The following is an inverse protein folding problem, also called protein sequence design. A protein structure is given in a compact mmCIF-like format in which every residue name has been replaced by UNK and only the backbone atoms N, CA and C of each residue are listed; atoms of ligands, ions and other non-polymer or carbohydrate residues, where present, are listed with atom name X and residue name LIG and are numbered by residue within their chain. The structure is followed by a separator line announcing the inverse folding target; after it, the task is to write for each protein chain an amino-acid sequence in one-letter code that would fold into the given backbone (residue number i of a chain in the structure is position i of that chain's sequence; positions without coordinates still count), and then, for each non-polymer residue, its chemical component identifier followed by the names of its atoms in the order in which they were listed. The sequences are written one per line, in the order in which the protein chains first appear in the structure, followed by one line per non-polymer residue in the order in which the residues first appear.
data_IF_098590907313
#
_entry.id   IF_098590907313
#
_cell.length_a   1.000
_cell.length_b   1.000
_cell.length_c   1.000
_cell.angle_alpha   90.00
_cell.angle_beta   90.00
_cell.angle_gamma   90.00
#
_symmetry.space_group_name_H-M   'P 1'
#
loop_
_entity.id
_entity.type
_entity.pdbx_description
1 polymer ?
#
# COMPACT_ATOMS: atom_id res chain seq x y z
N UNK A 1 30.48 -33.50 -10.95
CA UNK A 1 31.26 -33.55 -11.87
C UNK A 1 31.54 -31.76 -11.28
N UNK A 2 32.93 -32.04 -10.97
CA UNK A 2 33.09 -30.80 -9.95
C UNK A 2 33.66 -29.03 -10.02
N UNK A 3 32.52 -28.76 -9.74
CA UNK A 3 32.84 -27.19 -9.62
C UNK A 3 34.07 -26.55 -9.03
N UNK A 4 34.53 -27.58 -7.57
CA UNK A 4 35.52 -26.79 -6.97
C UNK A 4 36.95 -27.22 -8.00
N UNK A 5 36.98 -28.08 -9.09
CA UNK A 5 38.25 -27.59 -10.19
C UNK A 5 38.57 -26.86 -10.49
N UNK A 6 37.81 -25.99 -10.86
CA UNK A 6 37.79 -24.94 -11.94
C UNK A 6 38.71 -23.65 -10.47
N UNK A 7 39.21 -23.51 -9.10
CA UNK A 7 39.41 -22.64 -8.33
C UNK A 7 40.73 -22.90 -7.68
N UNK A 8 40.98 -24.23 -8.22
CA UNK A 8 42.54 -24.93 -8.36
C UNK A 8 43.74 -24.69 -9.50
N UNK A 9 42.88 -23.84 -10.09
CA UNK A 9 43.93 -22.91 -11.26
C UNK A 9 44.48 -21.89 -11.09
N UNK A 10 43.84 -20.87 -10.20
CA UNK A 10 43.77 -19.92 -10.06
C UNK A 10 44.60 -19.36 -8.67
N UNK A 11 46.07 -18.48 -9.10
CA UNK A 11 46.75 -18.49 -8.18
C UNK A 11 46.28 -17.88 -6.63
N UNK A 12 46.36 -18.33 -5.53
CA UNK A 12 46.15 -18.30 -4.48
C UNK A 12 46.35 -15.93 -4.59
N UNK A 13 44.87 -15.80 -4.27
CA UNK A 13 45.11 -13.96 -4.26
C UNK A 13 45.99 -13.16 -3.07
N UNK A 14 46.82 -13.98 -2.81
CA UNK A 14 48.22 -13.73 -1.78
C UNK A 14 49.41 -13.70 -2.19
N UNK A 15 49.74 -13.55 -3.70
CA UNK A 15 50.76 -13.57 -4.28
C UNK A 15 50.81 -12.41 -5.25
N UNK A 16 49.50 -11.71 -5.23
CA UNK A 16 49.35 -10.43 -6.31
C UNK A 16 49.48 -9.34 -5.56
N UNK A 17 50.28 -8.34 -5.76
CA UNK A 17 50.33 -7.50 -4.68
C UNK A 17 49.15 -6.71 -4.52
N UNK A 18 48.23 -6.29 -3.63
CA UNK A 18 47.02 -5.82 -3.43
C UNK A 18 47.56 -4.71 -3.61
N UNK A 19 47.01 -3.82 -5.09
CA UNK A 19 46.71 -2.57 -5.41
C UNK A 19 45.40 -2.05 -4.70
N UNK A 20 45.94 -1.27 -3.76
CA UNK A 20 44.30 -0.45 -3.27
C UNK A 20 43.65 0.10 -4.42
N UNK A 21 41.94 -0.17 -3.90
CA UNK A 21 40.99 0.48 -5.39
C UNK A 21 41.45 1.57 -5.71
N UNK A 22 41.30 2.27 -7.12
CA UNK A 22 41.41 3.48 -6.84
C UNK A 22 40.42 3.97 -6.55
N UNK A 23 40.67 5.68 -6.02
CA UNK A 23 39.92 6.48 -4.94
C UNK A 23 38.25 6.64 -5.39
N UNK A 24 38.76 7.12 -6.49
CA UNK A 24 36.68 6.99 -7.93
C UNK A 24 35.79 5.70 -7.23
N UNK A 25 36.50 4.71 -6.96
CA UNK A 25 36.00 3.47 -7.15
C UNK A 25 35.01 2.98 -5.38
N UNK A 26 36.24 3.75 -4.87
CA UNK A 26 36.31 3.84 -3.06
C UNK A 26 34.86 4.76 -2.93
N UNK A 27 34.96 6.24 -3.38
CA UNK A 27 33.81 6.81 -3.55
C UNK A 27 32.38 6.47 -4.34
N UNK A 28 32.53 5.61 -5.56
CA UNK A 28 31.73 5.29 -5.84
C UNK A 28 30.84 4.66 -4.76
N UNK A 29 31.74 4.00 -4.94
CA UNK A 29 30.91 2.16 -4.04
C UNK A 29 30.09 3.01 -2.86
N UNK A 30 31.23 4.02 -1.68
CA UNK A 30 29.90 4.45 -1.20
C UNK A 30 29.11 5.42 -1.40
N UNK A 31 28.86 5.90 -2.23
CA UNK A 31 27.66 6.68 -2.63
C UNK A 31 26.78 5.75 -3.16
N UNK A 32 27.08 4.12 -3.08
CA UNK A 32 26.15 3.24 -3.99
C UNK A 32 25.45 2.76 -2.72
N UNK A 33 26.68 2.69 -1.27
CA UNK A 33 26.09 2.23 -0.26
C UNK A 33 25.15 3.49 0.41
N UNK A 34 25.58 4.24 -0.01
CA UNK A 34 24.48 5.78 1.04
C UNK A 34 22.82 6.14 -0.02
N UNK A 35 23.16 5.32 -1.10
CA UNK A 35 21.66 5.39 -1.77
C UNK A 35 21.07 4.01 -1.79
N UNK A 36 21.68 2.68 -1.15
CA UNK A 36 21.04 1.63 -1.01
C UNK A 36 20.65 1.37 0.58
N UNK A 37 20.34 2.91 1.03
CA UNK A 37 19.60 3.11 2.35
C UNK A 37 18.00 3.53 2.40
N UNK A 38 17.20 3.21 0.77
CA UNK A 38 16.33 2.97 0.28
C UNK A 38 15.54 1.90 1.68
N UNK A 39 14.95 2.58 2.55
CA UNK A 39 14.37 1.68 3.15
C UNK A 39 13.08 0.39 2.72
N UNK A 40 13.42 -0.69 2.98
CA UNK A 40 12.91 -1.61 1.96
C UNK A 40 11.15 -1.27 1.78
N UNK A 41 10.60 -0.84 0.34
CA UNK A 41 8.97 -1.09 0.68
C UNK A 41 8.51 -2.31 1.25
N UNK A 42 7.62 -2.16 2.60
CA UNK A 42 6.98 -3.31 2.78
C UNK A 42 6.02 -3.29 2.06
N UNK A 43 5.46 -4.60 1.45
CA UNK A 43 4.21 -4.92 1.05
C UNK A 43 3.02 -5.59 2.13
N UNK A 44 2.09 -4.68 2.00
CA UNK A 44 0.96 -5.35 3.14
C UNK A 44 -0.18 -5.62 2.50
N UNK A 45 -1.05 -6.84 2.75
CA UNK A 45 -2.53 -7.38 2.47
C UNK A 45 -3.72 -6.83 3.42
N UNK A 46 -4.12 -5.55 3.34
CA UNK A 46 -5.72 -5.38 3.73
C UNK A 46 -6.58 -6.05 4.24
N UNK A 47 -7.17 -6.59 5.05
CA UNK A 47 -7.99 -7.38 5.89
C UNK A 47 -9.42 -6.70 5.63
N UNK A 48 -10.28 -6.87 5.00
CA UNK A 48 -11.82 -6.48 4.98
C UNK A 48 -12.22 -6.64 6.73
N UNK A 49 -12.13 -5.77 8.11
CA UNK A 49 -12.70 -5.96 9.10
C UNK A 49 -13.77 -5.64 9.27
N UNK A 50 -14.99 -4.20 8.38
CA UNK A 50 -16.29 -4.42 8.44
C UNK A 50 -16.58 -4.09 6.90
N UNK A 51 -18.01 -4.57 6.69
CA UNK A 51 -19.04 -3.96 5.43
C UNK A 51 -20.21 -3.67 5.81
N UNK A 52 -20.50 -2.79 5.88
CA UNK A 52 -22.08 -2.64 6.53
C UNK A 52 -23.27 -3.30 5.48
N UNK A 53 -22.72 -3.59 4.31
CA UNK A 53 -23.84 -4.47 3.36
C UNK A 53 -23.76 -6.06 4.15
N UNK A 54 -23.10 -6.51 4.63
CA UNK A 54 -22.79 -7.67 5.39
C UNK A 54 -23.30 -7.78 6.56
N UNK A 55 -23.68 -6.68 7.45
CA UNK A 55 -24.22 -6.52 8.92
C UNK A 55 -25.70 -6.93 8.55
N UNK A 56 -26.34 -7.98 9.09
CA UNK A 56 -27.49 -8.19 8.90
C UNK A 56 -28.44 -6.32 10.06
N UNK A 57 -29.16 -5.98 9.59
CA UNK A 57 -29.71 -4.77 10.53
C UNK A 57 -30.26 -5.67 11.47
N UNK A 58 -29.48 -4.91 12.80
CA UNK A 58 -30.73 -5.35 14.20
C UNK A 58 -32.01 -4.95 14.25
N UNK A 59 -32.66 -5.81 14.89
CA UNK A 59 -34.39 -5.56 15.40
C UNK A 59 -34.20 -3.95 15.50
N UNK A 60 -34.94 -3.44 15.14
CA UNK A 60 -35.45 -1.81 15.22
C UNK A 60 -34.62 -0.45 14.71
N UNK A 61 -33.32 -1.13 14.31
CA UNK A 61 -32.72 0.00 13.37
C UNK A 61 -32.90 -0.07 11.99
N UNK A 62 -33.11 1.32 11.64
CA UNK A 62 -33.42 1.71 10.21
C UNK A 62 -32.36 0.53 9.07
N UNK A 63 -32.30 -0.27 8.43
CA UNK A 63 -31.64 -0.97 8.04
C UNK A 63 -30.69 0.25 7.40
N UNK A 64 -29.29 -0.31 6.34
CA UNK A 64 -28.57 0.28 6.23
C UNK A 64 -29.13 1.42 4.57
N UNK A 65 -29.29 2.68 4.71
CA UNK A 65 -29.44 3.50 3.65
C UNK A 65 -29.43 2.65 2.75
N UNK A 66 -30.06 2.71 1.84
CA UNK A 66 -30.07 2.16 0.19
C UNK A 66 -29.07 3.37 -0.74
N UNK A 67 -28.13 2.33 -0.96
CA UNK A 67 -27.58 3.30 -2.10
C UNK A 67 -26.18 3.64 -0.94
N UNK A 68 -25.75 3.69 0.32
CA UNK A 68 -24.61 4.01 1.41
C UNK A 68 -24.18 2.58 1.52
N UNK A 69 -22.68 2.96 1.51
CA UNK A 69 -21.83 1.69 1.68
C UNK A 69 -20.50 1.96 2.68
N UNK A 70 -20.66 1.44 3.78
CA UNK A 70 -18.95 1.85 4.72
C UNK A 70 -18.32 0.37 5.22
N UNK A 71 -17.30 0.46 4.66
CA UNK A 71 -16.04 0.00 4.59
C UNK A 71 -15.29 0.16 5.54
N UNK A 72 -14.31 -0.64 6.10
CA UNK A 72 -13.04 -0.92 7.01
C UNK A 72 -12.48 -1.98 6.79
N UNK A 73 -10.69 -0.93 6.66
CA UNK A 73 -10.12 -2.42 6.57
C UNK A 73 -8.54 -2.19 7.39
N UNK A 74 -8.06 -3.22 7.52
CA UNK A 74 -6.68 -3.54 8.69
C UNK A 74 -5.67 -3.61 7.81
N UNK A 75 -4.66 -3.33 8.19
CA UNK A 75 -3.52 -3.66 7.97
C UNK A 75 -2.18 -3.43 8.83
N UNK A 76 -2.15 -3.74 9.87
CA UNK A 76 -1.13 -4.02 10.99
C UNK A 76 -1.48 -2.82 11.51
N UNK A 77 -1.40 -1.68 11.97
CA UNK A 77 -1.40 -0.38 12.61
C UNK A 77 -2.36 0.55 11.79
N UNK A 78 -2.54 0.40 10.83
CA UNK A 78 -2.83 1.00 9.80
C UNK A 78 -4.78 0.77 9.02
N UNK A 79 -5.32 1.55 9.64
CA UNK A 79 -6.69 1.22 9.10
C UNK A 79 -7.41 2.87 8.10
N UNK A 80 -7.78 1.70 7.10
CA UNK A 80 -8.79 2.42 6.51
C UNK A 80 -10.23 2.90 6.24
N UNK A 81 -10.84 3.50 6.16
CA UNK A 81 -11.98 4.00 6.68
C UNK A 81 -12.56 4.37 5.22
N UNK A 82 -13.67 3.65 4.38
CA UNK A 82 -13.89 3.79 3.19
C UNK A 82 -15.51 3.95 3.01
N UNK A 83 -15.91 5.06 2.98
CA UNK A 83 -17.54 5.30 3.05
C UNK A 83 -18.19 5.57 1.20
N UNK A 84 -18.98 5.20 0.77
CA UNK A 84 -19.20 4.85 -0.62
C UNK A 84 -20.80 5.39 -1.00
N UNK A 85 -21.43 6.38 -1.55
CA UNK A 85 -22.92 6.78 -1.88
C UNK A 85 -22.74 6.93 -2.82
N UNK A 86 -23.65 5.95 -4.23
CA UNK A 86 -24.45 6.24 -5.01
C UNK A 86 -25.32 7.47 -5.46
N UNK A 87 -25.49 8.84 -6.04
CA UNK A 87 -25.75 9.33 -6.06
C UNK A 87 -26.22 10.04 -7.95
N UNK A 88 -27.32 10.25 -8.32
CA UNK A 88 -27.02 10.74 -9.39
C UNK A 88 -26.86 9.93 -10.67
N UNK A 89 -26.69 8.69 -10.41
CA UNK A 89 -25.80 7.54 -11.64
C UNK A 89 -24.02 7.87 -11.33
N UNK A 90 -23.59 8.30 -10.07
CA UNK A 90 -22.10 8.63 -9.74
C UNK A 90 -21.84 7.78 -8.58
N UNK A 91 -21.00 7.80 -8.11
CA UNK A 91 -20.25 6.85 -6.67
C UNK A 91 -19.87 8.27 -6.49
N UNK A 92 -19.43 8.40 -4.91
CA UNK A 92 -19.68 9.70 -4.50
C UNK A 92 -18.49 9.13 -3.16
N UNK A 93 -16.97 8.92 -3.28
CA UNK A 93 -16.79 8.05 -2.05
C UNK A 93 -15.95 9.37 -1.45
N UNK A 94 -15.73 8.49 0.01
CA UNK A 94 -14.74 9.43 1.00
C UNK A 94 -14.02 8.34 1.65
N UNK A 95 -12.44 8.73 1.80
CA UNK A 95 -12.20 7.43 2.72
C UNK A 95 -10.93 8.14 3.30
N UNK A 96 -10.77 7.59 4.37
CA UNK A 96 -9.66 8.10 5.82
C UNK A 96 -8.50 7.29 6.08
N UNK A 97 -7.50 7.42 6.20
CA UNK A 97 -6.33 6.69 6.63
C UNK A 97 -6.01 7.41 7.96
N UNK A 98 -6.15 5.85 8.82
CA UNK A 98 -5.69 6.09 10.60
C UNK A 98 -4.87 5.58 10.85
N UNK A 99 -3.79 5.70 11.42
CA UNK A 99 -2.94 5.67 11.59
C UNK A 99 -2.46 5.70 13.08
N UNK A 100 -1.35 5.21 13.61
CA UNK A 100 -0.60 5.90 15.12
C UNK A 100 -0.14 6.95 14.99
N UNK A 101 -0.28 7.94 16.54
CA UNK A 101 0.25 8.92 16.30
C UNK A 101 1.51 9.19 16.14
N UNK A 102 2.17 8.20 16.56
CA UNK A 102 3.81 8.25 15.82
C UNK A 102 4.15 8.13 14.62
N UNK A 103 3.10 7.80 13.65
CA UNK A 103 3.17 7.53 12.22
C UNK A 103 2.78 8.70 11.59
N UNK A 104 4.14 9.59 11.12
CA UNK A 104 4.11 10.96 10.25
C UNK A 104 4.21 10.46 8.77
N UNK A 105 3.91 9.36 8.05
CA UNK A 105 4.06 8.82 6.81
C UNK A 105 3.17 9.47 6.13
N UNK A 106 2.94 10.36 5.18
CA UNK A 106 2.67 10.87 4.10
C UNK A 106 1.73 9.68 3.30
N UNK A 107 0.48 9.62 3.87
CA UNK A 107 -0.11 8.66 2.37
C UNK A 107 -1.00 8.93 1.17
N UNK A 108 -0.77 8.40 -0.15
CA UNK A 108 -1.52 8.75 -0.45
C UNK A 108 -2.66 7.56 -1.26
N UNK A 109 -3.81 7.33 -1.56
CA UNK A 109 -4.78 6.38 -1.91
C UNK A 109 -4.78 6.32 -3.34
N UNK A 110 -4.44 5.07 -3.59
CA UNK A 110 -4.62 4.95 -5.36
C UNK A 110 -6.15 4.30 -5.78
N UNK A 111 -6.97 4.86 -6.39
CA UNK A 111 -8.22 3.98 -7.15
C UNK A 111 -8.13 4.18 -8.06
N UNK A 112 -8.31 2.90 -9.19
CA UNK A 112 -7.96 2.34 -10.59
C UNK A 112 -7.41 3.60 -11.37
N UNK A 113 -5.98 3.38 -10.63
CA UNK A 113 -4.75 3.93 -11.63
C UNK A 113 -5.02 5.23 -11.10
N UNK A 114 -5.84 6.22 -10.53
CA UNK A 114 -5.65 7.48 -9.84
C UNK A 114 -5.34 7.89 -8.90
N UNK A 115 -4.40 8.56 -8.74
CA UNK A 115 -3.77 8.79 -7.32
C UNK A 115 -4.53 10.17 -6.87
N UNK A 116 -4.69 9.69 -5.15
CA UNK A 116 -5.55 11.09 -4.63
C UNK A 116 -4.85 11.45 -3.50
N UNK A 117 -4.97 12.52 -3.40
CA UNK A 117 -4.54 12.95 -2.16
C UNK A 117 -5.38 13.84 -1.06
N UNK A 118 -5.11 13.43 0.04
CA UNK A 118 -5.95 13.99 1.39
C UNK A 118 -6.13 15.45 1.58
N UNK A 119 -7.27 15.70 1.70
CA UNK A 119 -7.55 16.81 2.22
C UNK A 119 -6.80 17.39 3.33
N UNK A 120 -6.72 18.97 4.20
CA UNK A 120 -6.40 19.33 5.18
C UNK A 120 -6.83 19.10 6.39
N UNK A 121 -7.99 17.92 6.40
CA UNK A 121 -8.33 17.51 7.49
C UNK A 121 -8.25 15.59 7.28
N UNK A 122 -7.32 15.23 6.45
CA UNK A 122 -6.69 13.59 5.95
C UNK A 122 -7.98 12.91 5.44
N UNK A 123 -8.86 13.60 4.71
CA UNK A 123 -10.34 13.11 3.98
C UNK A 123 -9.57 13.12 2.44
N UNK A 124 -9.91 11.78 1.71
CA UNK A 124 -9.56 11.44 -0.28
C UNK A 124 -11.10 11.76 -0.39
N UNK A 125 -11.21 12.61 -1.40
CA UNK A 125 -12.51 12.81 -1.21
C UNK A 125 -12.77 12.97 -3.39
N UNK A 126 -13.41 11.76 -3.54
CA UNK A 126 -13.34 11.58 -5.30
C UNK A 126 -15.05 11.18 -5.61
N UNK A 127 -14.76 11.38 -6.79
CA UNK A 127 -16.18 10.72 -7.65
C UNK A 127 -16.29 10.30 -8.76
N UNK A 128 -16.58 8.80 -8.92
CA UNK A 128 -16.51 8.00 -10.20
C UNK A 128 -17.71 7.51 -10.71
N UNK A 129 -17.71 7.33 -12.16
CA UNK A 129 -19.00 6.73 -12.84
C UNK A 129 -19.07 5.15 -12.14
N UNK A 130 -17.80 4.45 -12.19
CA UNK A 130 -17.67 2.90 -11.57
C UNK A 130 -17.43 3.39 -10.08
N UNK A 131 -17.76 1.82 -9.05
CA UNK A 131 -17.17 2.20 -8.21
C UNK A 131 -15.22 1.29 -8.06
N UNK A 132 -14.61 2.05 -7.30
CA UNK A 132 -12.99 1.19 -7.34
C UNK A 132 -13.03 -0.39 -6.96
N UNK A 133 -12.48 -1.23 -8.18
CA UNK A 133 -12.38 -2.45 -7.72
C UNK A 133 -10.92 -2.18 -7.17
N UNK A 134 -10.17 -1.92 -7.44
CA UNK A 134 -9.15 -2.21 -6.98
C UNK A 134 -8.67 -0.57 -6.43
N UNK A 135 -8.12 -0.85 -5.03
CA UNK A 135 -7.29 0.51 -4.05
C UNK A 135 -5.79 0.18 -3.51
N UNK A 136 -5.23 0.97 -3.34
CA UNK A 136 -4.27 0.90 -2.80
C UNK A 136 -3.55 2.12 -1.65
N UNK A 137 -2.79 1.69 -0.74
CA UNK A 137 -2.22 2.41 -0.24
C UNK A 137 -0.68 2.53 -0.18
N UNK A 138 -0.49 3.76 -0.68
CA UNK A 138 1.25 4.29 -0.63
C UNK A 138 1.62 5.20 0.36
N UNK A 139 3.16 4.94 0.85
CA UNK A 139 3.34 6.03 1.71
C UNK A 139 5.29 5.47 1.18
N UNK A 140 5.96 6.20 1.60
CA UNK A 140 7.64 6.20 1.65
C UNK A 140 7.54 4.93 1.71
N UNK A 141 7.27 3.95 2.85
CA UNK A 141 7.78 2.76 3.76
C UNK A 141 6.76 1.55 3.55
N UNK A 142 5.60 2.11 2.78
CA UNK A 142 4.23 0.83 2.91
C UNK A 142 3.31 1.03 1.50
N UNK A 143 3.63 -0.15 0.44
CA UNK A 143 2.35 -0.44 -0.35
C UNK A 143 1.47 -1.14 0.36
N UNK A 144 0.38 -0.80 0.33
CA UNK A 144 -0.88 -1.71 0.78
C UNK A 144 -2.02 -1.62 0.21
N UNK A 145 -2.32 -3.46 -0.22
CA UNK A 145 -3.17 -3.87 -1.20
C UNK A 145 -4.43 -4.12 -0.97
N UNK A 146 -5.64 -3.42 -1.02
CA UNK A 146 -6.68 -3.76 -0.61
C UNK A 146 -7.39 -5.34 -1.19
N UNK A 147 -8.55 -6.48 -0.36
CA UNK A 147 -8.81 -6.80 -1.71
C UNK A 147 -10.00 -6.13 -2.37
N UNK A 148 -10.26 -7.19 -3.70
CA UNK A 148 -11.40 -6.86 -4.21
C UNK A 148 -12.34 -6.60 -4.20
N UNK A 149 -13.11 -5.55 -4.10
CA UNK A 149 -14.72 -5.02 -3.14
C UNK A 149 -15.27 -5.71 -4.69
N UNK A 150 -16.33 -6.51 -3.70
CA UNK A 150 -17.67 -6.31 -4.76
C UNK A 150 -19.11 -5.57 -4.68
N UNK A 151 -19.34 -4.46 -6.05
CA UNK A 151 -19.98 -3.67 -5.59
C UNK A 151 -21.81 -3.75 -6.02
N UNK A 152 -22.16 -5.28 -6.22
CA UNK A 152 -23.17 -5.34 -6.25
C UNK A 152 -23.95 -5.48 -4.83
N UNK A 153 -24.66 -4.97 -4.48
CA UNK A 153 -25.90 -4.82 -3.14
C UNK A 153 -26.19 -6.11 -2.92
N UNK A 154 -26.36 -7.00 -1.79
CA UNK A 154 -27.09 -7.93 -1.66
C UNK A 154 -28.50 -8.38 -2.20
N UNK A 155 -29.09 -8.38 -3.37
CA UNK A 155 -30.18 -8.84 -3.41
C UNK A 155 -31.30 -9.36 -2.33
N UNK A 156 -32.09 -8.50 -2.01
CA UNK A 156 -33.25 -8.47 -0.82
C UNK A 156 -33.65 -10.05 -1.56
#
# INVERSE_FOLDING_TARGET
RDLFAIFRTFPLAGELPLTGAPSGWIARAASLAESKSRTAIQKLIAELTFDSWAVAPALGIRGPESGKRRLQFAAENITLDLQAAHKGGKWQMTARVVTPRTDRSVYQLIANKQTLSADDRGYYVWTAANPPTNLLIRSDNHVISLPALKWSAPKK
#
